data_IF_676595242353
#
_entry.id   IF_676595242353
#
_cell.length_a   1.000
_cell.length_b   1.000
_cell.length_c   1.000
_cell.angle_alpha   90.00
_cell.angle_beta   90.00
_cell.angle_gamma   90.00
#
_symmetry.space_group_name_H-M   'P 1'
#
loop_
_entity.id
_entity.type
_entity.pdbx_description
1 polymer ?
#
# COMPACT_ATOMS: atom_id res chain seq x y z
N UNK A 1 28.46 -37.72 1.97
CA UNK A 1 29.18 -36.74 1.57
C UNK A 1 28.23 -35.22 1.58
N UNK A 2 27.08 -35.08 1.42
CA UNK A 2 25.99 -34.21 1.67
C UNK A 2 26.23 -33.12 2.85
N UNK A 3 26.22 -34.15 4.17
CA UNK A 3 26.18 -33.59 5.35
C UNK A 3 27.13 -32.95 6.20
N UNK A 4 28.11 -32.86 5.13
CA UNK A 4 29.77 -31.85 5.57
C UNK A 4 29.47 -31.16 5.06
N UNK A 5 28.90 -30.61 3.80
CA UNK A 5 28.67 -29.75 3.25
C UNK A 5 27.41 -28.80 3.42
N UNK A 6 26.60 -29.35 3.78
CA UNK A 6 25.74 -28.84 4.87
C UNK A 6 25.93 -28.08 5.90
N UNK A 7 26.83 -28.37 6.93
CA UNK A 7 27.60 -28.15 8.42
C UNK A 7 28.40 -26.43 7.95
N UNK A 8 29.06 -26.63 6.72
CA UNK A 8 29.91 -25.67 6.18
C UNK A 8 29.32 -24.64 6.28
N UNK A 9 27.98 -24.67 5.38
CA UNK A 9 27.10 -23.70 4.52
C UNK A 9 26.58 -22.63 5.54
N UNK A 10 25.99 -23.53 6.68
CA UNK A 10 25.69 -23.27 8.11
C UNK A 10 26.17 -22.30 9.00
N UNK A 11 27.76 -22.37 8.95
CA UNK A 11 28.81 -21.99 9.75
C UNK A 11 29.37 -20.51 8.99
N UNK A 12 29.14 -20.65 7.75
CA UNK A 12 29.28 -19.00 6.71
C UNK A 12 27.84 -18.17 6.65
N UNK A 13 26.77 -18.76 6.65
CA UNK A 13 25.53 -18.13 7.10
C UNK A 13 25.27 -17.31 8.77
N UNK A 14 26.14 -18.29 9.32
CA UNK A 14 26.58 -17.81 10.97
C UNK A 14 27.13 -16.78 10.80
N UNK A 15 28.34 -16.92 10.30
CA UNK A 15 29.75 -15.94 10.51
C UNK A 15 29.23 -14.37 10.05
N UNK A 16 28.55 -14.77 8.58
CA UNK A 16 27.87 -13.37 7.98
C UNK A 16 26.89 -12.32 8.73
N UNK A 17 26.20 -13.75 9.90
CA UNK A 17 24.84 -12.93 10.83
C UNK A 17 25.48 -11.90 11.61
N UNK A 18 26.66 -12.93 12.43
CA UNK A 18 27.41 -12.07 13.52
C UNK A 18 28.63 -10.53 12.85
N UNK A 19 29.07 -10.83 11.93
CA UNK A 19 30.00 -9.33 10.97
C UNK A 19 28.94 -8.69 10.84
N UNK A 20 27.67 -8.61 10.62
CA UNK A 20 26.59 -7.69 10.34
C UNK A 20 26.20 -7.41 11.62
N UNK A 21 26.10 -7.78 12.56
CA UNK A 21 25.68 -7.19 13.80
C UNK A 21 26.72 -6.57 14.59
N UNK A 22 27.94 -7.03 14.39
CA UNK A 22 28.93 -6.23 14.83
C UNK A 22 29.34 -4.88 14.25
N UNK A 23 29.07 -4.90 13.21
CA UNK A 23 29.10 -3.54 11.90
C UNK A 23 28.12 -2.42 12.45
N UNK A 24 26.66 -3.32 12.91
CA UNK A 24 25.86 -2.31 13.44
C UNK A 24 26.14 -1.77 14.83
N UNK A 25 26.48 -2.45 14.99
CA UNK A 25 26.64 -1.82 16.75
C UNK A 25 27.77 -1.10 16.54
N UNK A 26 28.65 -1.16 15.95
CA UNK A 26 30.03 0.02 15.85
C UNK A 26 29.36 1.17 15.19
N UNK A 27 28.56 1.37 14.34
CA UNK A 27 27.97 2.46 13.87
C UNK A 27 26.86 3.05 14.63
N UNK A 28 26.51 1.95 15.29
CA UNK A 28 25.61 2.92 16.69
C UNK A 28 26.13 3.69 17.61
N UNK A 29 26.99 3.12 17.87
CA UNK A 29 28.49 3.77 19.15
C UNK A 29 29.18 5.17 18.31
N UNK A 30 29.91 5.11 17.10
CA UNK A 30 29.90 6.29 16.58
C UNK A 30 29.10 7.31 16.34
N UNK A 31 27.80 7.15 15.85
CA UNK A 31 26.18 7.84 16.18
C UNK A 31 26.37 8.40 17.30
N UNK A 32 26.35 7.17 18.69
CA UNK A 32 26.16 8.30 20.32
C UNK A 32 27.10 9.09 20.29
N UNK A 33 28.67 8.61 19.70
CA UNK A 33 29.60 9.67 20.53
C UNK A 33 29.71 10.92 19.62
N UNK A 34 29.48 10.98 18.31
CA UNK A 34 28.89 12.19 17.10
C UNK A 34 28.18 12.91 18.27
N UNK A 35 26.66 12.38 18.44
CA UNK A 35 25.78 13.10 19.07
C UNK A 35 26.18 13.84 20.54
N UNK A 36 26.61 13.02 21.43
CA UNK A 36 27.20 13.59 22.51
C UNK A 36 28.16 15.03 22.42
N UNK A 37 29.15 15.00 21.24
CA UNK A 37 30.05 15.81 20.86
C UNK A 37 29.37 16.72 20.51
N UNK A 38 28.32 16.90 20.01
CA UNK A 38 27.41 18.12 18.90
C UNK A 38 26.55 18.40 20.49
N UNK A 39 26.33 18.09 21.48
CA UNK A 39 25.44 18.37 22.65
C UNK A 39 26.10 19.40 23.25
N UNK A 40 27.68 18.76 23.63
CA UNK A 40 28.74 19.49 24.63
C UNK A 40 29.57 20.93 23.31
N UNK A 41 29.06 20.75 22.21
CA UNK A 41 29.48 21.74 21.44
C UNK A 41 28.66 23.12 21.82
N UNK A 42 26.96 22.47 21.59
CA UNK A 42 26.19 23.77 21.75
C UNK A 42 25.88 23.97 23.22
N UNK A 43 26.24 23.24 24.14
CA UNK A 43 26.51 23.50 25.59
C UNK A 43 27.34 25.10 25.40
N UNK A 44 28.71 24.10 25.04
CA UNK A 44 29.63 25.34 25.03
C UNK A 44 29.80 26.82 24.34
N UNK A 45 28.91 26.60 23.15
CA UNK A 45 28.54 27.68 22.48
C UNK A 45 27.55 28.60 22.75
N UNK A 46 26.42 27.87 23.95
CA UNK A 46 25.74 28.80 24.45
C UNK A 46 25.78 29.54 25.91
N UNK A 47 26.96 28.93 26.43
CA UNK A 47 27.78 29.08 27.13
C UNK A 47 28.70 30.62 26.75
N UNK A 48 29.75 30.24 25.86
CA UNK A 48 30.75 31.33 25.64
C UNK A 48 30.29 32.42 24.49
N UNK A 49 29.52 31.82 23.83
CA UNK A 49 29.27 33.08 22.76
C UNK A 49 27.82 33.57 23.38
N UNK A 50 26.38 33.03 23.46
CA UNK A 50 25.59 33.62 24.41
C UNK A 50 25.45 34.37 25.54
N UNK A 51 26.96 34.16 26.37
CA UNK A 51 26.96 34.29 27.61
C UNK A 51 25.84 34.10 28.74
N UNK A 52 25.15 32.93 28.22
CA UNK A 52 24.19 32.51 29.05
C UNK A 52 25.02 31.86 30.60
N UNK A 53 24.02 31.93 32.06
CA UNK A 53 24.25 31.29 33.35
C UNK A 53 24.31 29.91 33.11
N UNK A 54 24.78 28.60 33.32
CA UNK A 54 25.45 27.59 33.28
C UNK A 54 23.80 26.62 32.91
N UNK A 55 23.12 26.65 33.99
CA UNK A 55 21.94 26.50 34.16
C UNK A 55 20.66 27.11 33.24
N UNK A 56 20.63 27.95 32.49
CA UNK A 56 19.86 28.77 31.45
C UNK A 56 19.94 28.43 30.49
N UNK A 57 21.41 27.87 30.41
CA UNK A 57 22.38 27.37 28.88
C UNK A 57 21.92 25.37 28.99
N UNK A 58 21.93 24.76 30.05
CA UNK A 58 21.49 23.48 30.13
C UNK A 58 20.21 23.32 29.83
N UNK A 59 18.84 24.39 30.65
CA UNK A 59 17.28 24.10 29.89
C UNK A 59 17.55 24.77 28.73
N UNK A 60 18.41 25.71 28.02
CA UNK A 60 17.52 26.00 26.74
C UNK A 60 18.32 24.76 25.83
N UNK A 61 19.30 24.39 26.41
CA UNK A 61 19.60 23.14 24.99
C UNK A 61 18.95 22.21 25.36
N UNK A 62 18.17 22.00 26.33
CA UNK A 62 17.39 20.63 26.56
C UNK A 62 15.98 20.80 25.77
N UNK A 63 15.79 22.18 25.97
CA UNK A 63 14.35 22.62 24.83
C UNK A 63 14.08 22.56 23.90
N UNK A 64 15.46 22.77 23.04
CA UNK A 64 15.44 22.96 21.79
C UNK A 64 15.81 21.65 21.68
N UNK A 65 16.55 20.68 21.96
CA UNK A 65 16.64 19.54 21.83
C UNK A 65 15.57 18.38 22.06
N UNK A 66 14.57 18.89 23.31
CA UNK A 66 12.94 17.96 23.13
C UNK A 66 12.26 18.81 22.18
N UNK A 67 12.11 19.90 21.85
CA UNK A 67 11.57 20.76 21.05
C UNK A 67 11.79 19.56 19.42
N UNK A 68 12.59 19.96 19.08
CA UNK A 68 13.22 19.79 17.55
C UNK A 68 13.25 18.07 17.86
N UNK A 69 13.41 17.48 18.56
CA UNK A 69 13.41 16.12 18.52
C UNK A 69 12.09 15.01 18.55
N UNK A 70 11.45 15.84 19.44
CA UNK A 70 9.57 15.16 19.75
C UNK A 70 9.02 16.02 18.56
N UNK A 71 9.30 17.23 18.03
CA UNK A 71 8.78 17.95 16.51
C UNK A 71 9.34 16.64 15.30
N UNK A 72 10.29 16.16 15.49
CA UNK A 72 10.64 15.54 14.02
C UNK A 72 10.84 14.55 14.22
N UNK A 73 10.35 13.84 15.64
CA UNK A 73 9.69 12.37 16.02
C UNK A 73 8.60 12.30 15.94
N UNK A 74 7.52 12.76 16.19
CA UNK A 74 6.20 13.29 16.13
C UNK A 74 5.71 13.39 14.44
N UNK A 75 6.46 14.41 13.50
CA UNK A 75 5.94 13.95 12.20
C UNK A 75 6.39 12.68 11.63
N UNK A 76 7.59 12.45 11.91
CA UNK A 76 7.78 10.94 11.22
C UNK A 76 7.53 9.95 11.49
N UNK A 77 6.57 9.86 12.53
CA UNK A 77 5.73 8.94 13.59
C UNK A 77 4.55 9.20 12.74
N UNK A 78 3.48 10.59 12.19
CA UNK A 78 2.71 10.52 11.94
C UNK A 78 2.63 10.13 10.65
N UNK A 79 3.82 10.20 9.69
CA UNK A 79 3.81 10.34 8.36
C UNK A 79 3.99 8.76 7.66
N UNK A 80 4.91 8.47 9.02
CA UNK A 80 5.13 6.45 9.14
C UNK A 80 3.67 6.05 8.92
N UNK A 81 2.78 6.40 10.15
CA UNK A 81 1.60 5.92 10.09
C UNK A 81 0.74 6.48 9.06
N UNK A 82 0.56 7.35 8.24
CA UNK A 82 -0.33 7.34 7.23
C UNK A 82 0.51 6.22 6.00
N UNK A 83 1.31 6.68 5.66
CA UNK A 83 2.06 5.56 4.80
C UNK A 83 2.09 4.05 4.92
N UNK A 84 1.81 3.85 6.11
CA UNK A 84 1.33 2.56 6.27
C UNK A 84 -0.23 2.08 6.08
N UNK A 85 -1.37 3.22 6.49
CA UNK A 85 -2.39 2.87 6.02
C UNK A 85 -2.89 3.18 4.79
N UNK A 86 -1.88 3.88 3.72
CA UNK A 86 -2.09 4.14 2.18
C UNK A 86 -1.74 2.97 1.81
N UNK A 87 -1.12 2.17 2.65
CA UNK A 87 0.12 0.99 1.90
C UNK A 87 -0.84 -0.14 1.93
N UNK A 88 -1.80 0.10 3.25
CA UNK A 88 -3.03 -1.52 3.56
C UNK A 88 -4.27 -0.84 2.52
N UNK A 89 -4.29 0.21 2.74
CA UNK A 89 -5.59 0.87 1.41
C UNK A 89 -5.36 0.20 0.05
N UNK A 90 -4.12 0.56 0.06
CA UNK A 90 -3.92 0.27 -1.65
C UNK A 90 -3.47 -0.79 -2.06
N UNK A 91 -2.98 -2.01 -1.21
CA UNK A 91 -3.05 -3.01 -0.80
C UNK A 91 -4.29 -3.84 -1.54
N UNK A 92 -5.45 -3.55 -0.41
CA UNK A 92 -6.66 -4.06 -0.04
C UNK A 92 -7.18 -4.00 -1.85
N UNK A 93 -7.07 -2.73 -2.22
CA UNK A 93 -7.82 -1.80 -3.09
C UNK A 93 -7.24 -3.01 -4.59
N UNK A 94 -5.81 -2.85 -4.87
CA UNK A 94 -5.34 -3.66 -5.70
C UNK A 94 -5.54 -5.24 -5.81
N UNK A 95 -5.53 -6.31 -4.62
CA UNK A 95 -6.16 -7.31 -4.39
C UNK A 95 -7.61 -7.51 -4.77
N UNK A 96 -8.57 -6.49 -4.87
CA UNK A 96 -9.98 -6.27 -5.07
C UNK A 96 -9.83 -6.18 -6.22
N UNK A 97 -9.22 -5.34 -7.19
CA UNK A 97 -9.00 -5.24 -8.39
C UNK A 97 -8.73 -6.88 -8.96
N UNK A 98 -7.66 -7.20 -8.32
CA UNK A 98 -7.10 -8.69 -9.09
C UNK A 98 -8.00 -10.20 -9.00
N UNK A 99 -8.80 -9.81 -7.52
CA UNK A 99 -10.06 -10.86 -7.69
C UNK A 99 -11.16 -10.78 -7.94
N UNK A 100 -11.64 -11.83 -9.62
CA UNK A 100 -12.84 -11.32 -10.21
C UNK A 100 -14.33 -11.31 -9.09
N UNK A 101 -13.57 -12.25 -8.24
CA UNK A 101 -14.91 -12.77 -7.16
C UNK A 101 -15.18 -12.15 -5.97
N UNK A 102 -14.43 -10.71 -6.09
CA UNK A 102 -14.42 -9.93 -4.66
C UNK A 102 -15.35 -9.25 -4.03
N UNK A 103 -16.10 -9.11 -5.38
CA UNK A 103 -17.94 -8.95 -4.90
C UNK A 103 -18.33 -9.60 -4.24
N UNK A 104 -18.52 -10.83 -4.28
CA UNK A 104 -19.07 -11.82 -3.35
C UNK A 104 -18.58 -12.08 -2.43
N UNK A 105 -17.19 -11.82 -2.34
CA UNK A 105 -16.09 -11.72 -0.56
C UNK A 105 -17.21 -10.24 0.13
N UNK A 106 -16.91 -9.02 -0.41
CA UNK A 106 -17.89 -7.90 -0.38
C UNK A 106 -18.88 -8.39 0.27
N UNK A 107 -19.69 -8.91 -0.26
CA UNK A 107 -21.00 -9.10 0.32
C UNK A 107 -21.61 -9.92 1.40
N UNK A 108 -20.60 -11.66 1.15
CA UNK A 108 -20.01 -12.21 2.40
C UNK A 108 -19.54 -11.26 3.84
N UNK A 109 -18.42 -10.57 3.91
CA UNK A 109 -18.01 -9.46 4.64
C UNK A 109 -19.31 -8.73 5.05
N UNK A 110 -19.99 -8.31 4.46
CA UNK A 110 -21.27 -7.12 5.08
C UNK A 110 -22.32 -7.86 5.75
N UNK A 111 -22.71 -9.15 4.91
CA UNK A 111 -23.77 -10.10 6.07
C UNK A 111 -23.34 -10.91 7.03
N UNK A 112 -21.70 -11.12 7.39
CA UNK A 112 -21.14 -11.59 8.68
C UNK A 112 -20.84 -10.80 9.76
N UNK A 113 -21.48 -11.19 10.91
CA UNK A 113 -22.11 -10.52 11.69
C UNK A 113 -20.21 -9.96 12.32
N UNK A 114 -19.54 -9.71 12.52
CA UNK A 114 -18.00 -9.44 12.99
C UNK A 114 -17.70 -10.41 14.01
N UNK A 115 -18.29 -10.70 15.11
CA UNK A 115 -18.31 -11.99 16.17
C UNK A 115 -18.40 -13.28 15.68
N UNK A 116 -18.28 -13.83 14.35
CA UNK A 116 -18.81 -15.19 13.71
C UNK A 116 -17.83 -15.57 13.25
N UNK A 117 -16.48 -14.23 12.56
CA UNK A 117 -15.24 -14.95 11.38
C UNK A 117 -14.78 -15.27 12.15
N UNK A 118 -14.07 -14.93 13.53
CA UNK A 118 -12.66 -15.59 13.92
C UNK A 118 -12.81 -17.17 14.39
N UNK A 119 -14.24 -17.96 14.51
CA UNK A 119 -13.98 -18.79 15.00
C UNK A 119 -14.19 -20.38 13.79
N UNK A 120 -14.36 -19.96 13.18
CA UNK A 120 -14.56 -20.68 11.54
C UNK A 120 -12.99 -21.38 10.61
N UNK A 121 -12.03 -20.38 10.90
CA UNK A 121 -10.27 -20.18 10.83
C UNK A 121 -10.22 -21.29 11.22
N UNK A 122 -10.51 -21.83 12.67
CA UNK A 122 -10.00 -22.94 13.66
C UNK A 122 -10.69 -24.30 13.42
N UNK A 123 -11.75 -24.03 12.30
CA UNK A 123 -12.71 -25.26 12.00
C UNK A 123 -12.02 -25.73 10.64
N UNK A 124 -11.60 -25.11 9.86
CA UNK A 124 -11.37 -25.57 8.55
C UNK A 124 -9.98 -25.72 8.92
N UNK A 125 -9.10 -25.37 9.21
CA UNK A 125 -7.68 -25.91 9.88
C UNK A 125 -7.80 -27.62 10.20
N UNK A 126 -8.55 -27.71 10.80
CA UNK A 126 -9.01 -29.37 11.78
C UNK A 126 -9.49 -30.11 10.70
N UNK A 127 -10.07 -29.57 9.53
CA UNK A 127 -10.68 -30.50 8.39
C UNK A 127 -9.59 -31.15 7.56
N UNK A 128 -8.49 -30.33 7.12
CA UNK A 128 -7.40 -30.82 6.53
C UNK A 128 -6.67 -31.90 6.88
N UNK A 129 -6.77 -32.26 8.06
CA UNK A 129 -6.06 -33.51 8.28
C UNK A 129 -6.51 -34.81 8.11
N UNK A 130 -7.98 -34.82 7.40
CA UNK A 130 -8.87 -36.07 7.12
C UNK A 130 -9.09 -36.62 5.96
N UNK A 131 -8.18 -36.06 4.93
CA UNK A 131 -8.20 -36.59 3.40
C UNK A 131 -6.99 -37.01 2.76
N UNK A 132 -6.26 -37.86 3.61
CA UNK A 132 -5.34 -38.41 2.90
C UNK A 132 -5.20 -39.68 2.68
N UNK A 133 -5.71 -39.70 1.65
CA UNK A 133 -5.25 -41.40 0.60
C UNK A 133 -6.53 -41.73 -0.33
N UNK A 134 -5.80 -41.17 -1.68
CA UNK A 134 -6.08 -42.29 -2.99
C UNK A 134 -5.17 -41.88 -4.05
N UNK A 135 -4.08 -42.51 -4.50
CA UNK A 135 -3.93 -42.80 -5.98
C UNK A 135 -3.07 -41.45 -6.95
N UNK A 136 -1.83 -42.04 -7.17
CA UNK A 136 -1.10 -41.52 -8.36
C UNK A 136 -0.81 -41.70 -9.86
N UNK A 137 -0.95 -40.46 -10.59
CA UNK A 137 -0.87 -40.36 -11.81
C UNK A 137 0.15 -39.55 -12.23
N UNK A 138 1.43 -39.54 -12.49
CA UNK A 138 2.30 -38.79 -13.55
C UNK A 138 2.14 -37.35 -14.32
N UNK A 139 2.31 -36.39 -14.48
CA UNK A 139 3.75 -36.05 -14.73
C UNK A 139 4.40 -34.51 -14.90
N UNK A 140 5.29 -34.27 -15.23
CA UNK A 140 5.96 -33.51 -15.44
C UNK A 140 6.08 -32.51 -15.33
N UNK A 141 7.23 -31.63 -15.00
CA UNK A 141 7.24 -29.93 -14.76
C UNK A 141 6.79 -29.00 -13.60
N UNK A 142 6.98 -29.34 -12.32
CA UNK A 142 7.04 -27.77 -11.87
C UNK A 142 8.71 -27.51 -11.47
N UNK A 143 9.14 -26.44 -11.16
CA UNK A 143 10.29 -25.83 -10.34
C UNK A 143 9.07 -25.19 -9.44
N UNK A 144 9.61 -25.86 -8.38
CA UNK A 144 9.30 -25.60 -6.82
C UNK A 144 9.90 -23.84 -6.57
N UNK A 145 9.43 -22.90 -8.08
CA UNK A 145 9.34 -21.71 -7.84
C UNK A 145 9.29 -21.27 -6.53
N UNK A 146 9.91 -21.46 -4.99
CA UNK A 146 9.59 -20.93 -3.93
C UNK A 146 9.28 -19.73 -3.70
N UNK A 147 7.76 -19.63 -3.78
CA UNK A 147 6.97 -18.16 -3.97
C UNK A 147 7.33 -17.06 -2.69
N UNK A 148 7.83 -16.08 -3.10
CA UNK A 148 8.42 -15.18 -2.11
C UNK A 148 7.42 -15.26 -0.99
N UNK A 149 7.61 -15.00 0.37
CA UNK A 149 6.97 -15.23 1.72
C UNK A 149 5.73 -13.87 1.80
N UNK A 150 5.09 -13.74 1.32
CA UNK A 150 4.20 -12.73 1.07
C UNK A 150 3.79 -11.89 2.25
N UNK A 151 4.03 -10.76 3.11
CA UNK A 151 3.81 -10.13 4.10
C UNK A 151 2.35 -9.99 4.56
N UNK A 152 1.42 -9.89 3.45
CA UNK A 152 0.13 -9.60 3.60
C UNK A 152 -1.27 -10.94 3.48
N UNK A 153 -0.48 -12.04 3.63
CA UNK A 153 -1.35 -13.43 3.85
C UNK A 153 -2.43 -13.18 4.84
N UNK A 154 -2.40 -12.36 5.37
CA UNK A 154 -3.91 -11.99 5.77
C UNK A 154 -4.96 -11.54 5.39
N UNK A 155 -4.60 -10.68 4.60
CA UNK A 155 -5.38 -9.88 4.36
C UNK A 155 -6.92 -10.19 3.23
N UNK A 156 -6.78 -11.51 2.35
CA UNK A 156 -7.36 -12.46 1.94
C UNK A 156 -6.74 -13.56 1.58
N UNK A 157 -6.54 -14.95 1.38
CA UNK A 157 -6.34 -15.88 0.96
C UNK A 157 -6.85 -16.16 -0.66
N UNK A 158 -6.45 -15.33 -1.55
CA UNK A 158 -6.37 -15.25 -2.59
C UNK A 158 -6.88 -16.70 -3.48
N UNK A 159 -6.32 -17.62 -2.65
CA UNK A 159 -6.09 -19.26 -2.79
C UNK A 159 -7.77 -19.82 -2.56
N UNK A 160 -8.28 -19.21 -1.42
CA UNK A 160 -10.18 -19.58 -0.87
C UNK A 160 -10.55 -18.84 -2.16
N UNK A 161 -10.16 -17.79 -2.85
CA UNK A 161 -11.36 -17.04 -3.62
C UNK A 161 -11.39 -17.94 -5.20
N UNK A 162 -10.07 -18.82 -6.05
CA UNK A 162 -9.99 -19.44 -6.60
C UNK A 162 -11.16 -20.26 -6.65
N UNK A 163 -11.44 -20.78 -5.84
CA UNK A 163 -13.12 -21.82 -5.79
C UNK A 163 -14.13 -21.62 -6.29
N UNK A 164 -14.27 -19.73 -5.63
CA UNK A 164 -15.87 -19.40 -5.83
C UNK A 164 -16.14 -19.71 -7.54
N UNK A 165 -17.49 -20.69 -7.72
CA UNK A 165 -18.09 -20.54 -9.01
C UNK A 165 -18.96 -18.90 -9.65
N UNK A 166 -19.23 -18.87 -8.49
CA UNK A 166 -20.26 -17.68 -8.66
C UNK A 166 -19.14 -16.20 -8.46
N UNK A 167 -19.36 -15.60 -9.71
CA UNK A 167 -18.61 -13.94 -9.52
C UNK A 167 -18.83 -13.02 -9.14
N UNK A 168 -20.78 -13.15 -9.13
CA UNK A 168 -21.58 -11.90 -8.81
C UNK A 168 -22.00 -12.19 -7.69
N UNK A 169 -22.39 -10.89 -6.97
CA UNK A 169 -23.50 -11.12 -5.36
C UNK A 169 -24.91 -11.47 -5.91
N UNK A 170 -25.10 -12.48 -4.60
CA UNK A 170 -26.54 -12.77 -4.73
C UNK A 170 -27.82 -12.10 -4.60
N UNK A 171 -27.35 -11.16 -3.91
CA UNK A 171 -28.63 -10.23 -3.22
C UNK A 171 -28.66 -8.95 -4.14
N UNK A 172 -29.29 -8.11 -4.43
CA UNK A 172 -29.50 -6.87 -4.85
C UNK A 172 -28.89 -5.86 -3.69
N UNK A 173 -29.34 -5.91 -2.64
CA UNK A 173 -28.79 -5.19 -1.63
C UNK A 173 -27.28 -5.30 -1.58
N UNK A 174 -26.45 -6.26 -1.40
CA UNK A 174 -25.19 -6.80 -1.37
C UNK A 174 -24.75 -6.25 -2.59
N UNK A 175 -24.84 -6.26 -4.27
CA UNK A 175 -24.62 -5.74 -4.84
C UNK A 175 -24.45 -4.15 -5.18
N UNK A 176 -25.54 -3.67 -4.61
CA UNK A 176 -25.75 -2.04 -4.43
C UNK A 176 -24.44 -1.72 -3.23
N UNK A 177 -24.65 -2.87 -2.36
CA UNK A 177 -23.10 -1.97 -1.21
C UNK A 177 -22.02 -2.67 -1.91
N UNK A 178 -21.79 -3.53 -2.49
CA UNK A 178 -20.49 -3.82 -2.89
C UNK A 178 -20.28 -2.50 -4.05
N UNK A 179 -21.02 -2.25 -4.86
CA UNK A 179 -20.79 -1.37 -6.19
C UNK A 179 -20.59 0.10 -5.19
N UNK A 180 -21.20 0.63 -3.98
CA UNK A 180 -21.05 1.71 -3.87
C UNK A 180 -19.83 1.84 -2.51
N UNK A 181 -19.33 0.59 -2.41
CA UNK A 181 -17.87 0.45 -1.60
C UNK A 181 -16.37 0.48 -2.69
N UNK A 182 -17.43 -0.49 -3.68
CA UNK A 182 -16.24 -0.18 -5.04
C UNK A 182 -15.90 1.24 -5.00
N UNK A 183 -16.75 2.07 -5.55
CA UNK A 183 -16.89 3.54 -5.70
C UNK A 183 -16.15 4.17 -5.14
N UNK A 184 -16.08 4.15 -3.85
CA UNK A 184 -15.42 4.65 -3.14
C UNK A 184 -14.00 4.47 -2.61
N UNK A 185 -14.03 3.45 -2.98
CA UNK A 185 -12.59 3.33 -2.58
C UNK A 185 -11.25 3.27 -4.23
N UNK A 186 -12.58 3.23 -5.13
CA UNK A 186 -11.81 4.27 -6.51
C UNK A 186 -11.25 5.69 -6.44
N UNK A 187 -12.73 6.42 -5.90
CA UNK A 187 -12.11 7.90 -5.56
C UNK A 187 -10.92 7.98 -4.74
N UNK A 188 -11.20 7.31 -3.61
CA UNK A 188 -9.92 7.22 -2.65
C UNK A 188 -8.67 7.41 -3.60
N UNK A 189 -8.38 6.06 -4.64
CA UNK A 189 -7.54 5.73 -5.38
C UNK A 189 -7.36 6.89 -5.71
N UNK A 190 -8.06 7.35 -6.89
CA UNK A 190 -7.75 7.78 -7.62
C UNK A 190 -7.28 9.41 -7.34
N UNK A 191 -7.68 10.19 -6.60
CA UNK A 191 -7.40 10.98 -5.16
C UNK A 191 -5.74 11.10 -5.25
N UNK A 192 -5.76 9.88 -4.74
CA UNK A 192 -4.07 9.51 -4.75
C UNK A 192 -3.46 9.28 -5.33
N UNK A 193 -3.78 8.86 -6.32
CA UNK A 193 -2.73 8.80 -7.62
C UNK A 193 -2.66 9.50 -8.20
N UNK A 194 -3.64 10.69 -8.25
CA UNK A 194 -3.34 11.72 -9.02
C UNK A 194 -2.41 12.96 -8.42
N UNK A 195 -1.52 12.54 -6.70
CA UNK A 195 -1.14 12.91 -6.43
C UNK A 195 0.27 12.89 -6.80
N UNK A 196 0.54 11.17 -6.79
CA UNK A 196 1.75 10.59 -7.67
C UNK A 196 1.99 11.23 -9.16
N UNK A 197 1.22 10.90 -9.89
CA UNK A 197 1.00 11.72 -11.01
C UNK A 197 1.44 12.92 -11.42
N UNK A 198 0.81 14.08 -10.49
CA UNK A 198 1.14 15.16 -10.21
C UNK A 198 2.42 15.79 -9.81
N UNK A 199 3.03 15.05 -8.67
CA UNK A 199 4.67 15.02 -8.49
C UNK A 199 5.48 14.63 -9.84
N UNK A 200 5.08 13.59 -10.90
CA UNK A 200 5.66 13.26 -11.64
C UNK A 200 6.10 13.99 -12.79
N UNK A 201 4.75 14.91 -13.23
CA UNK A 201 4.57 15.86 -13.94
C UNK A 201 5.25 17.27 -13.60
N UNK A 202 5.26 17.56 -12.26
CA UNK A 202 6.23 18.63 -11.88
C UNK A 202 7.21 18.22 -11.91
N UNK A 203 8.28 17.08 -11.40
CA UNK A 203 9.22 16.79 -11.77
C UNK A 203 9.98 16.56 -13.55
N UNK A 204 8.92 16.56 -14.33
CA UNK A 204 9.45 16.09 -15.88
C UNK A 204 9.38 17.66 -16.49
N UNK A 205 8.39 18.72 -16.26
CA UNK A 205 7.95 19.45 -16.78
C UNK A 205 7.54 20.40 -15.30
N UNK A 206 8.83 22.13 -16.13
CA UNK A 206 8.53 23.36 -15.02
C UNK A 206 6.83 24.24 -15.24
N UNK A 207 6.24 23.06 -15.36
CA UNK A 207 4.98 24.25 -16.12
C UNK A 207 4.07 23.93 -14.81
N UNK A 208 3.58 25.19 -14.70
CA UNK A 208 2.12 25.86 -13.68
C UNK A 208 1.18 24.92 -13.92
N UNK A 209 0.30 24.98 -12.52
CA UNK A 209 -0.73 24.09 -12.84
C UNK A 209 -1.93 24.51 -13.68
N UNK A 210 -2.39 23.99 -15.39
CA UNK A 210 -3.18 24.07 -15.87
C UNK A 210 -4.62 23.67 -15.45
N UNK A 211 -5.64 24.42 -15.60
CA UNK A 211 -7.51 23.76 -15.40
C UNK A 211 -7.40 22.73 -16.39
N UNK A 212 -6.54 22.63 -17.75
CA UNK A 212 -6.55 21.26 -18.36
C UNK A 212 -5.91 19.97 -18.11
N UNK A 213 -4.40 20.14 -17.19
CA UNK A 213 -4.01 19.44 -16.36
C UNK A 213 -4.56 18.74 -15.56
N UNK A 214 -5.87 19.68 -14.84
CA UNK A 214 -6.64 18.95 -13.49
C UNK A 214 -8.00 18.20 -13.88
N UNK A 215 -7.83 18.33 -15.51
CA UNK A 215 -8.99 17.48 -15.75
C UNK A 215 -8.59 16.22 -16.36
N UNK A 216 -7.10 16.47 -17.16
CA UNK A 216 -6.88 14.88 -17.36
C UNK A 216 -6.05 14.05 -16.33
N UNK A 217 -5.30 14.25 -15.06
CA UNK A 217 -4.88 13.89 -14.14
C UNK A 217 -6.11 12.62 -13.60
N UNK A 218 -7.42 12.96 -12.96
CA UNK A 218 -8.04 11.93 -12.70
C UNK A 218 -8.23 11.07 -13.49
N UNK A 219 -8.42 11.03 -15.10
CA UNK A 219 -8.63 10.41 -16.05
C UNK A 219 -6.90 9.45 -16.03
N UNK A 220 -6.20 9.96 -16.25
CA UNK A 220 -4.81 9.15 -16.19
C UNK A 220 -4.52 8.48 -14.88
N UNK A 221 -4.72 8.70 -13.88
CA UNK A 221 -5.17 8.03 -12.36
C UNK A 221 -6.02 6.67 -12.32
N UNK A 222 -6.56 6.65 -13.49
CA UNK A 222 -7.60 6.08 -13.30
C UNK A 222 -7.49 4.71 -14.26
N UNK A 223 -6.26 5.20 -15.15
CA UNK A 223 -5.71 4.36 -16.52
C UNK A 223 -5.25 3.08 -16.05
N UNK A 224 -4.55 3.44 -15.30
CA UNK A 224 -3.15 2.04 -14.29
C UNK A 224 -4.65 1.09 -13.90
N UNK A 225 -5.33 1.51 -12.40
CA UNK A 225 -6.19 0.29 -12.02
C UNK A 225 -7.00 0.07 -12.63
N UNK A 226 -7.56 -0.07 -13.95
CA UNK A 226 -8.38 -0.05 -14.62
C UNK A 226 -7.31 -1.19 -15.47
N UNK A 227 -6.75 -0.76 -16.18
CA UNK A 227 -5.86 -1.69 -17.09
C UNK A 227 -5.32 -3.13 -16.43
N UNK A 228 -4.85 -2.63 -14.75
CA UNK A 228 -4.73 -3.87 -13.78
C UNK A 228 -5.76 -4.85 -13.49
N UNK A 229 -7.40 -4.37 -13.41
CA UNK A 229 -8.23 -5.08 -13.83
C UNK A 229 -8.59 -5.56 -14.78
N UNK A 230 -8.37 -5.47 -16.39
CA UNK A 230 -8.18 -5.60 -17.27
C UNK A 230 -7.74 -7.04 -17.51
N UNK A 231 -6.02 -6.79 -17.14
CA UNK A 231 -5.36 -8.14 -17.08
C UNK A 231 -5.71 -9.09 -16.18
N UNK A 232 -6.28 -8.87 -14.68
CA UNK A 232 -7.10 -9.72 -14.08
C UNK A 232 -7.53 -10.59 -14.81
N UNK A 233 -8.59 -9.91 -15.04
CA UNK A 233 -10.01 -9.89 -15.92
C UNK A 233 -9.59 -11.48 -16.95
N UNK A 234 -8.39 -11.40 -17.83
CA UNK A 234 -8.03 -12.13 -19.04
C UNK A 234 -6.93 -12.97 -18.61
N UNK A 235 -6.56 -13.05 -17.14
CA UNK A 235 -5.95 -13.96 -16.21
C UNK A 235 -4.51 -13.73 -16.75
N UNK A 236 -4.20 -12.83 -16.90
CA UNK A 236 -2.45 -12.64 -16.84
C UNK A 236 -1.49 -12.81 -16.15
N UNK A 237 -0.72 -13.90 -16.19
CA UNK A 237 0.18 -14.18 -15.10
C UNK A 237 0.94 -13.56 -14.63
N UNK A 238 1.49 -12.20 -15.23
CA UNK A 238 1.93 -11.15 -14.75
C UNK A 238 1.25 -10.19 -13.84
N UNK A 239 0.08 -10.35 -13.73
CA UNK A 239 -1.05 -8.92 -12.96
C UNK A 239 -1.07 -8.79 -11.39
N UNK A 240 -0.75 -9.63 -11.18
CA UNK A 240 -0.01 -9.70 -9.56
C UNK A 240 1.19 -8.92 -9.34
N UNK A 241 1.76 -9.02 -10.37
CA UNK A 241 3.12 -7.86 -10.16
C UNK A 241 2.97 -6.68 -10.05
N UNK A 242 2.30 -6.23 -11.44
CA UNK A 242 1.63 -4.93 -11.34
C UNK A 242 0.69 -4.13 -10.17
N UNK A 243 -0.03 -5.45 -9.54
CA UNK A 243 -0.22 -4.90 -8.64
C UNK A 243 -0.12 -4.69 -7.03
N UNK A 244 1.43 -4.79 -6.75
CA UNK A 244 2.47 -4.19 -6.12
C UNK A 244 2.84 -3.32 -6.45
N UNK A 245 3.18 -2.40 -7.82
CA UNK A 245 3.66 -1.29 -8.32
C UNK A 245 2.50 -0.03 -7.63
N UNK A 246 1.70 -0.80 -7.64
CA UNK A 246 0.39 0.72 -7.17
C UNK A 246 0.46 1.35 -5.40
N UNK A 247 0.91 0.10 -4.72
CA UNK A 247 1.47 0.84 -3.43
C UNK A 247 2.28 1.07 -2.88
N UNK A 248 3.54 0.83 -3.51
CA UNK A 248 5.15 1.64 -4.20
C UNK A 248 4.66 2.64 -4.85
N UNK A 249 4.14 3.15 -5.77
CA UNK A 249 4.26 4.63 -6.74
C UNK A 249 3.39 5.19 -5.45
N UNK A 250 2.34 4.71 -4.67
CA UNK A 250 1.88 5.59 -3.46
C UNK A 250 2.69 6.01 -2.02
N UNK A 251 3.91 5.21 -1.75
CA UNK A 251 4.20 5.58 -0.44
C UNK A 251 5.25 6.38 -0.81
N UNK A 252 5.79 6.15 -2.27
CA UNK A 252 6.54 7.07 -2.75
C UNK A 252 6.48 8.65 -2.80
N UNK A 253 5.19 8.77 -3.82
CA UNK A 253 4.27 9.94 -3.68
C UNK A 253 4.57 10.59 -2.61
N UNK A 254 3.57 9.80 -1.30
CA UNK A 254 3.50 10.75 0.36
C UNK A 254 4.85 10.78 1.05
N UNK A 255 5.64 10.24 0.60
CA UNK A 255 7.37 10.25 1.45
C UNK A 255 7.64 11.89 0.30
N UNK A 256 7.44 11.43 -1.09
CA UNK A 256 7.98 12.80 -1.44
C UNK A 256 6.82 13.82 -1.42
N UNK A 257 5.59 14.13 -1.05
CA UNK A 257 4.99 15.36 -0.79
C UNK A 257 5.54 15.32 0.64
N UNK A 258 5.58 14.66 1.83
CA UNK A 258 6.28 15.06 2.75
C UNK A 258 7.31 16.03 2.88
N UNK A 259 8.65 15.44 1.62
CA UNK A 259 9.62 16.35 1.79
C UNK A 259 9.58 17.35 1.15
N UNK A 260 8.57 17.67 0.22
CA UNK A 260 8.71 18.83 -0.72
C UNK A 260 7.38 20.28 0.42
N UNK A 261 6.55 19.35 1.15
CA UNK A 261 6.15 20.16 2.45
C UNK A 261 7.47 21.24 3.32
N UNK A 262 8.30 20.41 3.81
CA UNK A 262 9.33 21.14 4.20
C UNK A 262 10.57 21.89 3.66
N UNK A 263 10.61 21.23 2.67
CA UNK A 263 11.80 21.74 1.70
C UNK A 263 11.45 23.45 1.10
N UNK A 264 10.08 23.87 1.18
CA UNK A 264 9.63 24.94 1.19
C UNK A 264 9.72 25.52 -0.38
N UNK A 265 10.23 24.74 -1.47
CA UNK A 265 10.58 25.12 -2.74
C UNK A 265 9.64 24.72 -3.94
N UNK A 266 8.63 24.06 -3.27
CA UNK A 266 7.89 24.03 -4.09
C UNK A 266 6.38 22.83 -3.45
N UNK A 267 4.75 23.10 -3.31
CA UNK A 267 3.90 22.74 -3.26
C UNK A 267 3.94 21.07 -3.34
N UNK A 268 2.93 20.60 -2.87
CA UNK A 268 2.56 19.23 -3.06
C UNK A 268 1.21 19.29 -4.13
N UNK A 269 1.37 19.01 -5.08
CA UNK A 269 0.16 18.99 -6.51
C UNK A 269 -1.25 19.49 -5.85
N UNK A 270 -1.86 18.40 -4.86
CA UNK A 270 -3.32 18.94 -4.27
C UNK A 270 -3.50 19.94 -3.46
N UNK A 271 -2.15 20.01 -2.84
CA UNK A 271 -2.19 21.47 -1.83
C UNK A 271 -2.46 22.89 -3.02
N UNK A 272 -1.62 22.51 -3.95
CA UNK A 272 -1.86 23.77 -5.25
C UNK A 272 -2.70 23.66 -5.92
N UNK A 273 -3.51 22.81 -6.28
CA UNK A 273 -4.64 22.61 -6.58
C UNK A 273 -5.81 23.34 -5.91
N UNK A 274 -5.50 23.00 -4.56
CA UNK A 274 -6.43 22.91 -3.59
C UNK A 274 -6.76 25.37 -3.66
N UNK A 275 -5.76 25.03 -3.58
CA UNK A 275 -5.91 26.91 -3.57
C UNK A 275 -6.32 27.29 -4.94
N UNK A 276 -6.83 26.84 -6.10
CA UNK A 276 -7.03 27.06 -7.46
C UNK A 276 -8.38 27.04 -7.63
N UNK A 277 -9.32 27.79 -7.27
CA UNK A 277 -10.89 27.08 -7.16
C UNK A 277 -11.75 26.55 -8.50
N UNK A 278 -11.26 26.94 -9.48
CA UNK A 278 -11.80 26.78 -10.97
C UNK A 278 -11.44 25.31 -11.06
N UNK A 279 -9.77 25.55 -11.12
CA UNK A 279 -9.01 23.85 -11.36
C UNK A 279 -9.87 23.09 -10.13
N UNK A 280 -9.93 22.70 -8.47
CA UNK A 280 -10.41 22.14 -7.71
C UNK A 280 -12.13 21.57 -8.36
N UNK A 281 -12.75 22.45 -8.30
CA UNK A 281 -13.87 21.95 -9.22
C UNK A 281 -14.06 20.66 -10.14
N UNK A 282 -13.35 21.59 -11.27
CA UNK A 282 -12.70 20.69 -13.02
C UNK A 282 -12.25 19.02 -11.80
N UNK A 283 -11.13 19.37 -11.17
CA UNK A 283 -11.00 17.86 -10.74
C UNK A 283 -11.79 16.83 -9.86
N UNK A 284 -12.66 17.75 -9.00
CA UNK A 284 -13.49 17.19 -7.82
C UNK A 284 -14.31 16.42 -9.16
N UNK A 285 -15.28 17.02 -9.94
CA UNK A 285 -16.05 16.69 -11.07
C UNK A 285 -15.60 16.11 -12.18
N UNK A 286 -14.40 15.41 -12.23
CA UNK A 286 -13.96 14.53 -13.20
C UNK A 286 -13.52 13.20 -12.38
N UNK A 287 -12.85 13.46 -11.32
CA UNK A 287 -12.38 12.25 -10.28
C UNK A 287 -14.17 11.70 -9.70
N UNK A 288 -15.15 12.42 -9.59
CA UNK A 288 -16.27 11.71 -9.27
C UNK A 288 -16.78 10.67 -10.54
N UNK A 289 -16.42 11.57 -11.45
CA UNK A 289 -17.27 10.70 -12.93
C UNK A 289 -16.77 10.09 -13.57
N UNK A 290 -15.32 9.80 -13.01
CA UNK A 290 -13.67 8.74 -13.67
C UNK A 290 -14.02 7.62 -12.91
N UNK A 291 -14.29 8.25 -11.59
CA UNK A 291 -14.47 6.54 -10.45
C UNK A 291 -16.07 6.08 -10.59
N UNK A 292 -16.59 6.43 -11.54
CA UNK A 292 -18.17 5.94 -11.85
C UNK A 292 -17.02 4.58 -12.83
N UNK A 293 -16.49 4.90 -13.65
CA UNK A 293 -16.51 4.09 -14.68
C UNK A 293 -15.83 2.59 -14.77
N UNK A 294 -14.98 2.16 -13.44
CA UNK A 294 -14.66 0.42 -13.54
C UNK A 294 -16.03 0.38 -12.74
N UNK A 295 -16.73 0.71 -11.99
CA UNK A 295 -18.58 0.39 -11.52
C UNK A 295 -19.36 -0.09 -12.54
N UNK A 296 -19.50 0.95 -13.48
CA UNK A 296 -20.26 0.86 -14.88
C UNK A 296 -19.67 -0.76 -14.90
N UNK A 297 -18.35 -0.70 -15.57
CA UNK A 297 -17.93 -1.53 -16.28
C UNK A 297 -18.02 -3.12 -15.34
N UNK A 298 -17.90 -3.28 -14.23
CA UNK A 298 -18.24 -4.39 -13.59
C UNK A 298 -19.36 -4.61 -13.51
N UNK A 299 -20.25 -4.02 -13.22
CA UNK A 299 -21.90 -3.93 -13.10
C UNK A 299 -22.52 -4.91 -14.61
N UNK A 300 -22.09 -4.12 -15.83
CA UNK A 300 -21.70 -4.38 -17.36
C UNK A 300 -21.91 -6.01 -17.31
N UNK A 301 -20.84 -6.33 -16.98
CA UNK A 301 -19.58 -7.90 -16.38
C UNK A 301 -20.98 -8.66 -16.18
N UNK A 302 -21.06 -8.52 -14.68
CA UNK A 302 -21.97 -9.24 -13.74
C UNK A 302 -23.53 -9.78 -14.82
N UNK A 303 -24.19 -8.52 -15.36
CA UNK A 303 -25.52 -8.42 -16.63
C UNK A 303 -25.28 -9.65 -17.47
N UNK A 304 -23.76 -9.44 -18.14
CA UNK A 304 -23.47 -10.17 -19.34
C UNK A 304 -23.55 -11.74 -18.95
N UNK A 305 -22.80 -12.02 -17.75
CA UNK A 305 -22.53 -12.94 -17.31
C UNK A 305 -23.64 -13.83 -16.46
N UNK A 306 -24.69 -13.12 -16.07
CA UNK A 306 -26.14 -13.70 -15.58
C UNK A 306 -26.78 -14.02 -16.41
N UNK A 307 -26.94 -13.25 -17.92
CA UNK A 307 -27.56 -13.08 -18.57
C UNK A 307 -26.95 -14.72 -19.67
N UNK A 308 -25.70 -14.52 -20.17
CA UNK A 308 -25.19 -15.72 -20.80
C UNK A 308 -25.51 -17.15 -20.14
N UNK A 309 -25.27 -17.33 -18.15
CA UNK A 309 -25.54 -18.82 -17.57
C UNK A 309 -27.03 -18.95 -17.94
N UNK A 310 -28.09 -18.11 -17.76
CA UNK A 310 -29.63 -18.79 -18.37
C UNK A 310 -29.50 -19.19 -19.63
N UNK A 311 -29.10 -18.59 -20.71
CA UNK A 311 -29.21 -19.06 -21.86
C UNK A 311 -28.28 -20.56 -22.19
N UNK A 312 -27.57 -21.18 -21.23
CA UNK A 312 -27.01 -22.31 -21.11
C UNK A 312 -27.79 -23.21 -20.49
N UNK A 313 -28.92 -22.97 -19.59
CA UNK A 313 -29.94 -23.55 -19.25
C UNK A 313 -31.35 -23.78 -19.59
N UNK A 314 -31.54 -23.14 -21.20
CA UNK A 314 -32.78 -23.61 -21.97
C UNK A 314 -32.15 -24.62 -22.76
#
# INVERSE_FOLDING_TARGET
MNKEEERSNKEDSLLSSYSELERKEKLAQVGQVLIAFLVVWAFLFNLLVKKMDFVTSFFSLLDTLTEDLFMASGVSIVTACIMAIAYIVCTFYAQLLCAPASFRILEIWCKQEPSKCFLSSKELSQSKDSYVDTEAVTDSFNLEQSEPLYPAHWLLKLDDVRGMQERHPITPLGALLSLAFFYILTLIFVVLLSESIGILIQFTQETTLSIELAHMIPSLSLAIPLAVRMLAQFEYPHAKHFSFVIPLMMIVSIFYSALLITSQSSQPFLVELWSMPLARQEFIRTSMLVSFVPVFIEAIFWMLHIFSKQESKR
#
